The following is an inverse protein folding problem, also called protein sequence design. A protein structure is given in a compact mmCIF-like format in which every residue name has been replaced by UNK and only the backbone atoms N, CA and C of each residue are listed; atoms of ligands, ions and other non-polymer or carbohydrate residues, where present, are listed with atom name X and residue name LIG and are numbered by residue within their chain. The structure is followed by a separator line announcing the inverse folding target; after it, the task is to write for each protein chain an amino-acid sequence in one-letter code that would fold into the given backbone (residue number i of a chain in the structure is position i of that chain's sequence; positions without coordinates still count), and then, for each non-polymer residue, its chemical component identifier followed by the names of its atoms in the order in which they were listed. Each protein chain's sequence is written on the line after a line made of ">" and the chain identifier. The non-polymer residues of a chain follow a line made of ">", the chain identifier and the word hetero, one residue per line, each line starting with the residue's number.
data_IF_793436467079
#
_entry.id   IF_793436467079
#
_cell.length_a   1.000
_cell.length_b   1.000
_cell.length_c   1.000
_cell.angle_alpha   90.00
_cell.angle_beta   90.00
_cell.angle_gamma   90.00
#
_symmetry.space_group_name_H-M   'P 1'
#
loop_
_entity.id
_entity.type
_entity.pdbx_description
1 polymer ?
#
# COMPACT_ATOMS: atom_id res chain seq x y z
N UNK A 1 22.36 -4.83 -59.36
CA UNK A 1 21.89 -4.28 -58.42
C UNK A 1 22.65 -4.53 -57.34
N UNK A 2 23.34 -3.54 -56.59
CA UNK A 2 24.29 -3.20 -55.70
C UNK A 2 23.94 -4.19 -54.53
N UNK A 3 24.82 -4.66 -53.55
CA UNK A 3 24.47 -5.46 -52.67
C UNK A 3 23.69 -4.86 -51.38
N UNK A 4 23.99 -3.46 -50.95
CA UNK A 4 23.11 -2.44 -50.51
C UNK A 4 22.40 -2.82 -50.71
N UNK A 5 21.95 -2.09 -51.76
CA UNK A 5 20.13 -2.02 -51.89
C UNK A 5 19.38 -3.32 -51.85
N UNK A 6 19.87 -4.92 -51.75
CA UNK A 6 19.08 -5.98 -51.94
C UNK A 6 18.42 -5.80 -50.37
N UNK A 7 20.04 -5.39 -49.08
CA UNK A 7 19.62 -5.71 -47.67
C UNK A 7 18.74 -4.68 -47.20
N UNK A 8 18.74 -3.52 -47.89
CA UNK A 8 17.58 -2.44 -47.39
C UNK A 8 15.96 -3.31 -48.23
N UNK A 9 16.10 -3.49 -48.97
CA UNK A 9 14.60 -3.96 -49.87
C UNK A 9 14.83 -5.07 -49.07
N UNK A 10 14.91 -6.37 -48.24
CA UNK A 10 14.56 -7.22 -47.84
C UNK A 10 14.22 -6.96 -46.44
N UNK A 11 14.84 -5.53 -45.70
CA UNK A 11 14.54 -5.71 -44.08
C UNK A 11 15.59 -6.42 -43.80
N UNK A 12 16.37 -6.38 -44.24
CA UNK A 12 17.67 -7.55 -43.27
C UNK A 12 18.53 -6.95 -42.10
N UNK A 13 18.50 -5.38 -42.42
CA UNK A 13 18.74 -4.59 -41.10
C UNK A 13 17.41 -4.02 -40.01
N UNK A 14 16.68 -4.73 -39.65
CA UNK A 14 15.77 -4.33 -39.00
C UNK A 14 16.09 -4.00 -37.41
N UNK A 15 17.65 -3.98 -36.90
CA UNK A 15 18.02 -3.01 -35.91
C UNK A 15 17.03 -3.75 -34.82
N UNK A 16 17.45 -3.27 -33.52
CA UNK A 16 16.86 -4.07 -32.37
C UNK A 16 15.61 -3.52 -31.98
N UNK A 17 14.34 -4.57 -32.25
CA UNK A 17 12.66 -4.38 -32.37
C UNK A 17 12.41 -3.70 -31.28
N UNK A 18 11.88 -2.68 -31.91
CA UNK A 18 10.75 -1.98 -30.99
C UNK A 18 9.08 -1.45 -30.89
N UNK A 19 8.85 -1.22 -30.17
CA UNK A 19 7.09 -1.55 -29.83
C UNK A 19 6.44 -0.35 -29.84
N UNK A 20 5.65 0.77 -29.87
CA UNK A 20 5.19 1.59 -29.41
C UNK A 20 3.68 1.19 -28.57
N UNK A 21 3.34 1.17 -27.39
CA UNK A 21 2.03 0.87 -26.60
C UNK A 21 1.78 1.82 -25.24
N UNK A 22 0.33 2.68 -25.73
CA UNK A 22 -0.13 3.66 -24.68
C UNK A 22 0.79 4.65 -24.99
N UNK A 23 1.40 5.38 -26.43
CA UNK A 23 2.47 6.55 -26.20
C UNK A 23 3.83 6.49 -25.40
N UNK A 24 4.11 4.75 -25.33
CA UNK A 24 5.86 4.53 -24.54
C UNK A 24 6.15 3.66 -25.52
N UNK A 25 7.18 4.43 -26.44
CA UNK A 25 8.25 3.23 -26.75
C UNK A 25 9.87 2.65 -25.76
N UNK A 26 9.28 1.16 -26.80
CA UNK A 26 9.56 -0.28 -25.35
C UNK A 26 10.79 -0.52 -27.03
N UNK A 27 12.12 -1.59 -25.95
CA UNK A 27 12.86 -1.73 -27.03
C UNK A 27 13.40 -3.00 -26.47
N UNK A 28 13.51 -4.29 -27.41
CA UNK A 28 14.05 -5.30 -26.61
C UNK A 28 14.90 -5.68 -26.55
N UNK A 29 16.05 -5.76 -25.85
CA UNK A 29 17.18 -5.91 -24.96
C UNK A 29 16.96 -6.83 -23.88
N UNK A 30 18.44 -7.64 -23.70
CA UNK A 30 18.74 -8.71 -23.25
C UNK A 30 17.24 -9.66 -22.89
N UNK A 31 16.48 -10.02 -24.03
CA UNK A 31 15.19 -11.11 -23.50
C UNK A 31 14.23 -10.21 -22.78
N UNK A 32 14.19 -8.53 -22.98
CA UNK A 32 13.25 -8.04 -21.81
C UNK A 32 12.78 -6.57 -22.61
N UNK A 33 11.41 -6.32 -22.88
CA UNK A 33 10.99 -5.05 -23.53
C UNK A 33 11.47 -3.89 -22.26
N UNK A 34 12.19 -3.33 -22.79
CA UNK A 34 12.94 -1.99 -22.01
C UNK A 34 11.87 -0.54 -22.66
N UNK A 35 11.64 0.09 -21.34
CA UNK A 35 10.91 1.41 -21.89
C UNK A 35 12.61 2.39 -22.52
N UNK A 36 12.17 2.71 -24.00
CA UNK A 36 13.18 4.05 -23.61
C UNK A 36 12.76 4.82 -22.99
N UNK A 37 13.68 5.52 -22.16
CA UNK A 37 14.33 6.34 -20.89
C UNK A 37 14.20 7.67 -21.44
N UNK A 38 14.20 8.01 -22.93
CA UNK A 38 13.99 9.15 -23.41
C UNK A 38 13.24 10.26 -22.99
N UNK A 39 11.61 9.86 -22.64
CA UNK A 39 10.67 11.13 -22.64
C UNK A 39 9.56 10.64 -21.56
N UNK A 40 9.29 9.53 -21.44
CA UNK A 40 8.03 8.76 -20.73
C UNK A 40 8.63 7.52 -19.43
N UNK A 41 9.53 6.82 -19.54
CA UNK A 41 9.88 6.11 -18.32
C UNK A 41 10.34 6.74 -16.99
N UNK A 42 10.61 7.64 -16.76
CA UNK A 42 11.44 8.25 -15.98
C UNK A 42 10.00 8.74 -15.00
N UNK A 43 9.06 9.59 -15.69
CA UNK A 43 7.79 10.32 -14.66
C UNK A 43 7.35 8.80 -14.35
N UNK A 44 6.50 7.97 -14.66
CA UNK A 44 6.19 6.61 -14.30
C UNK A 44 6.73 5.80 -12.90
N UNK A 45 8.25 5.92 -13.06
CA UNK A 45 8.77 5.36 -12.46
C UNK A 45 8.99 6.19 -10.71
N UNK A 46 9.00 7.53 -10.69
CA UNK A 46 8.68 8.45 -9.98
C UNK A 46 7.52 8.65 -9.70
N UNK A 47 6.71 8.61 -10.18
CA UNK A 47 4.72 8.55 -9.28
C UNK A 47 5.19 7.13 -9.00
N UNK A 48 5.09 5.86 -9.45
CA UNK A 48 5.42 4.62 -8.88
C UNK A 48 5.85 4.34 -7.42
N UNK A 49 7.27 5.05 -6.88
CA UNK A 49 7.54 5.20 -6.10
C UNK A 49 6.85 6.17 -4.95
N UNK A 50 6.00 7.23 -5.57
CA UNK A 50 5.66 8.00 -4.60
C UNK A 50 4.64 7.66 -4.17
N UNK A 51 3.41 6.81 -5.57
CA UNK A 51 2.59 5.58 -4.53
C UNK A 51 2.72 4.65 -3.51
N UNK A 52 4.31 4.08 -4.22
CA UNK A 52 4.22 2.77 -2.65
C UNK A 52 5.11 3.42 -1.43
N UNK A 53 5.45 4.38 -1.24
CA UNK A 53 5.74 5.19 -0.11
C UNK A 53 4.54 5.97 0.19
N UNK A 54 3.58 6.17 -0.21
CA UNK A 54 2.02 6.48 0.31
C UNK A 54 0.93 5.50 0.77
N UNK A 55 1.54 4.46 -0.20
CA UNK A 55 0.36 3.15 0.45
C UNK A 55 1.14 2.53 1.82
N UNK A 56 2.73 2.46 1.62
CA UNK A 56 3.08 1.87 3.01
C UNK A 56 3.08 3.09 4.13
N UNK A 57 3.05 4.34 4.33
CA UNK A 57 2.39 5.00 5.12
C UNK A 57 1.09 4.80 5.63
N UNK A 58 0.29 4.71 4.71
CA UNK A 58 -1.33 4.50 3.97
C UNK A 58 -1.42 3.23 5.33
N UNK A 59 -0.61 2.29 5.27
CA UNK A 59 -0.47 0.97 5.66
C UNK A 59 0.25 1.01 7.51
N UNK A 60 1.01 1.94 7.84
CA UNK A 60 1.64 2.20 8.79
C UNK A 60 0.33 2.75 9.99
N UNK A 61 -0.34 3.77 9.44
CA UNK A 61 -1.34 4.49 9.73
C UNK A 61 -2.44 3.92 10.15
N UNK A 62 -2.91 2.55 9.49
CA UNK A 62 -3.88 1.89 9.72
C UNK A 62 -3.83 0.68 10.77
N UNK A 63 -2.36 0.28 10.64
CA UNK A 63 -1.74 -0.93 11.57
C UNK A 63 -1.74 0.20 13.05
N UNK A 64 -1.61 1.34 13.12
CA UNK A 64 -1.52 2.03 14.44
C UNK A 64 -2.73 2.07 14.89
N UNK A 65 -3.94 2.60 14.00
CA UNK A 65 -5.19 2.97 14.10
C UNK A 65 -6.27 1.95 14.84
N UNK A 66 -5.65 0.93 14.18
CA UNK A 66 -6.11 -0.82 14.73
C UNK A 66 -5.66 -0.53 16.05
N UNK A 67 -4.23 -0.86 16.60
CA UNK A 67 -3.79 -0.55 18.20
C UNK A 67 -4.24 0.41 18.32
N UNK A 68 -4.55 1.62 18.64
CA UNK A 68 -5.19 2.38 19.30
C UNK A 68 -7.04 1.84 19.36
N UNK A 69 -7.56 1.65 18.90
CA UNK A 69 -8.68 0.66 18.89
C UNK A 69 -8.69 -0.50 19.83
N UNK A 70 -7.58 -1.05 19.63
CA UNK A 70 -7.82 -2.28 20.48
C UNK A 70 -7.09 -2.18 22.33
N UNK A 71 -6.14 -0.85 22.38
CA UNK A 71 -6.17 -0.74 23.78
C UNK A 71 -7.21 0.31 24.19
N UNK A 72 -8.19 1.12 23.46
CA UNK A 72 -9.32 1.74 23.90
C UNK A 72 -10.58 1.22 24.65
N UNK A 73 -10.61 -0.27 23.50
CA UNK A 73 -11.82 -1.17 24.36
C UNK A 73 -11.35 -1.84 25.27
N UNK A 74 -10.10 -2.23 25.18
CA UNK A 74 -9.45 -2.61 26.87
C UNK A 74 -9.59 -1.58 27.84
N UNK A 75 -9.22 -0.45 27.63
CA UNK A 75 -9.68 0.38 28.88
C UNK A 75 -10.99 0.25 29.35
N UNK A 76 -11.33 0.77 28.28
CA UNK A 76 -13.12 0.70 28.30
C UNK A 76 -13.72 -0.33 29.37
N UNK A 77 -13.36 -1.79 28.71
CA UNK A 77 -13.58 -2.56 29.25
C UNK A 77 -13.37 -2.76 30.82
N UNK A 78 -12.22 -2.59 31.20
CA UNK A 78 -11.92 -2.78 32.53
C UNK A 78 -12.37 -1.18 33.19
N UNK A 79 -12.15 -0.41 32.73
CA UNK A 79 -13.18 0.46 33.30
C UNK A 79 -14.67 0.80 33.73
N UNK A 80 -15.13 -0.26 32.55
CA UNK A 80 -17.05 -0.84 32.92
C UNK A 80 -16.77 -1.72 33.94
N UNK A 81 -15.73 -3.01 33.76
CA UNK A 81 -15.61 -4.00 34.91
C UNK A 81 -15.53 -3.11 36.18
N UNK A 82 -14.66 -2.32 36.38
CA UNK A 82 -14.11 -1.24 37.98
C UNK A 82 -15.89 -0.94 38.16
N UNK A 83 -16.45 -0.35 37.42
CA UNK A 83 -17.54 0.62 37.53
C UNK A 83 -18.59 -0.49 38.29
N UNK A 84 -18.96 -1.43 37.48
CA UNK A 84 -19.99 -2.66 38.10
C UNK A 84 -19.29 -3.36 39.50
N UNK A 85 -18.07 -3.76 39.37
CA UNK A 85 -17.32 -3.92 40.93
C UNK A 85 -17.99 -3.05 41.88
N UNK A 86 -17.35 -1.77 41.77
CA UNK A 86 -18.13 -0.71 42.66
C UNK A 86 -19.36 -0.72 42.94
N UNK A 87 -20.39 -0.41 41.99
CA UNK A 87 -21.65 -0.41 41.93
C UNK A 87 -22.48 -1.75 42.69
N UNK A 88 -21.87 -3.00 43.15
CA UNK A 88 -21.72 -4.18 43.88
C UNK A 88 -21.92 -3.79 45.36
N UNK A 89 -20.34 -3.23 45.56
CA UNK A 89 -19.94 -3.13 46.86
C UNK A 89 -20.71 -1.83 47.80
N UNK A 90 -20.93 -0.94 46.58
CA UNK A 90 -21.75 0.07 47.45
C UNK A 90 -23.58 -0.25 47.51
N UNK A 91 -23.96 -1.53 47.09
CA UNK A 91 -25.31 -2.52 47.45
C UNK A 91 -25.20 -3.23 48.43
N UNK A 92 -24.55 -3.96 48.26
CA UNK A 92 -23.93 -4.33 49.40
C UNK A 92 -24.05 -4.19 50.81
N UNK A 93 -23.13 -2.57 50.72
CA UNK A 93 -22.92 -1.79 52.21
C UNK A 93 -24.41 -1.33 52.74
N UNK A 94 -25.24 -0.62 50.93
CA UNK A 94 -26.54 -0.20 51.70
C UNK A 94 -27.19 -1.29 51.74
N UNK A 95 -27.24 -3.05 51.86
CA UNK A 95 -28.03 -4.12 52.14
C UNK A 95 -27.45 -4.25 53.66
N UNK A 96 -26.27 -3.88 54.25
CA UNK A 96 -26.12 -4.32 55.71
C UNK A 96 -26.60 -3.27 56.42
N UNK A 97 -26.46 -2.13 55.85
CA UNK A 97 -26.88 -0.84 56.72
C UNK A 97 -28.36 -0.90 57.10
N UNK A 98 -29.53 -1.50 56.28
CA UNK A 98 -30.58 -1.39 56.24
C UNK A 98 -31.13 -2.86 57.44
N UNK A 99 -30.50 -3.40 57.01
CA UNK A 99 -30.23 -4.56 57.93
C UNK A 99 -29.86 -4.29 59.83
N UNK A 100 -29.24 -3.11 59.81
CA UNK A 100 -28.87 -2.61 60.93
C UNK A 100 -29.85 -1.63 61.94
N UNK A 101 -31.09 -1.21 61.00
CA UNK A 101 -31.94 -0.41 61.45
C UNK A 101 -33.19 -1.46 62.28
#
# INVERSE_FOLDING_TARGET
>A
LDRSTREVELGLDYGTPTMNLAGQSLKFENGQWIADTGISGGVDRREAQRLRRRNQQLEEENNLLRLKVDILLDMLSETTAESHLMEKELDELKSVSRRRK
#
